data_IF_072461183605
#
_entry.id   IF_072461183605
#
_cell.length_a   1.000
_cell.length_b   1.000
_cell.length_c   1.000
_cell.angle_alpha   90.00
_cell.angle_beta   90.00
_cell.angle_gamma   90.00
#
_symmetry.space_group_name_H-M   'P 1'
#
loop_
_entity.id
_entity.type
_entity.pdbx_description
1 polymer ?
#
# COMPACT_ATOMS: atom_id res chain seq x y z
N UNK A 1 0.20 -27.40 15.73
CA UNK A 1 1.69 -26.28 15.83
C UNK A 1 2.09 -26.79 17.14
N UNK A 2 3.31 -26.67 16.53
CA UNK A 2 4.34 -27.21 17.82
C UNK A 2 4.33 -25.90 18.74
N UNK A 3 3.82 -26.07 19.89
CA UNK A 3 4.05 -25.25 21.22
C UNK A 3 5.28 -24.75 21.21
N UNK A 4 5.92 -23.55 20.87
CA UNK A 4 7.12 -23.04 21.38
C UNK A 4 8.11 -21.73 20.62
N UNK A 5 7.56 -22.13 19.23
CA UNK A 5 8.50 -20.88 18.42
C UNK A 5 7.30 -20.15 17.61
N UNK A 6 6.92 -19.27 18.26
CA UNK A 6 6.11 -17.47 17.16
C UNK A 6 7.28 -18.02 16.28
N UNK A 7 6.94 -17.99 14.89
CA UNK A 7 7.96 -17.69 13.84
C UNK A 7 8.03 -16.10 13.38
N UNK A 8 9.22 -15.46 14.06
CA UNK A 8 10.02 -14.02 14.23
C UNK A 8 9.71 -13.32 13.18
N UNK A 9 9.91 -13.84 11.93
CA UNK A 9 9.23 -13.34 10.84
C UNK A 9 7.51 -12.79 10.31
N UNK A 10 6.63 -13.20 11.17
CA UNK A 10 5.46 -12.58 11.27
C UNK A 10 5.08 -11.20 12.04
N UNK A 11 6.14 -11.47 12.96
CA UNK A 11 6.05 -10.40 13.66
C UNK A 11 6.32 -9.14 13.24
N UNK A 12 7.52 -9.59 13.28
CA UNK A 12 8.57 -8.15 11.38
C UNK A 12 7.33 -7.82 10.88
N UNK A 13 6.65 -8.80 9.84
CA UNK A 13 5.63 -7.98 8.79
C UNK A 13 4.06 -7.35 9.36
N UNK A 14 4.25 -7.93 10.96
CA UNK A 14 2.78 -7.50 11.45
C UNK A 14 3.36 -6.07 11.68
N UNK A 15 4.62 -5.75 12.44
CA UNK A 15 4.88 -4.13 12.85
C UNK A 15 5.50 -3.80 11.28
N UNK A 16 5.65 -4.12 10.52
CA UNK A 16 5.83 -3.39 8.72
C UNK A 16 4.41 -3.17 8.54
N UNK A 17 3.52 -3.93 8.51
CA UNK A 17 1.56 -3.68 8.15
C UNK A 17 1.58 -2.55 8.70
N UNK A 18 1.56 -2.27 10.48
CA UNK A 18 1.23 -1.46 11.22
C UNK A 18 1.47 -0.08 10.63
N UNK A 19 3.22 0.22 10.19
CA UNK A 19 3.29 1.67 9.48
C UNK A 19 2.89 1.73 8.35
N UNK A 20 3.19 1.21 7.65
CA UNK A 20 2.30 1.27 6.26
C UNK A 20 0.71 1.53 6.10
N UNK A 21 0.30 0.74 7.09
CA UNK A 21 -1.24 1.85 7.85
C UNK A 21 -1.29 2.51 7.94
N UNK A 22 -0.20 3.20 9.12
CA UNK A 22 -0.10 4.76 9.56
C UNK A 22 -0.04 5.68 8.93
N UNK A 23 1.35 5.29 7.28
CA UNK A 23 1.92 6.05 6.39
C UNK A 23 0.46 6.21 5.26
N UNK A 24 -0.35 5.07 5.25
CA UNK A 24 -1.65 4.95 4.16
C UNK A 24 -2.21 5.63 5.08
N UNK A 25 -2.70 5.59 5.88
CA UNK A 25 -3.48 7.08 6.64
C UNK A 25 -3.12 8.43 6.40
N UNK A 26 -2.06 8.74 7.00
CA UNK A 26 -1.34 10.04 6.63
C UNK A 26 -1.55 10.44 5.48
N UNK A 27 -1.53 9.55 4.34
CA UNK A 27 -1.60 9.93 2.61
C UNK A 27 -2.74 10.15 2.63
N UNK A 28 -3.96 9.36 3.07
CA UNK A 28 -5.63 9.73 2.59
C UNK A 28 -5.57 11.47 3.47
N UNK A 29 -5.35 11.53 4.24
CA UNK A 29 -5.82 13.01 4.82
C UNK A 29 -4.78 14.19 3.99
N UNK A 30 -3.56 13.95 3.76
CA UNK A 30 -2.85 14.67 2.91
C UNK A 30 -3.36 14.99 1.57
N UNK A 31 -3.91 14.08 0.98
CA UNK A 31 -4.69 14.25 -0.44
C UNK A 31 -6.01 14.54 -0.24
N UNK A 32 -6.65 14.51 0.87
CA UNK A 32 -8.23 15.25 1.14
C UNK A 32 -7.78 16.49 1.56
N UNK A 33 -6.67 16.84 2.36
CA UNK A 33 -6.18 18.15 2.42
C UNK A 33 -5.68 19.22 1.15
N UNK A 34 -5.11 18.28 0.61
CA UNK A 34 -4.76 18.68 -1.00
C UNK A 34 -5.56 18.95 -2.06
N UNK A 35 -7.08 18.70 -1.85
CA UNK A 35 -7.46 18.90 -2.64
C UNK A 35 -8.55 19.24 -1.97
N UNK A 36 -8.97 20.17 -0.98
CA UNK A 36 -10.24 20.43 -0.55
C UNK A 36 -9.16 22.06 -0.13
N UNK A 37 -7.79 22.82 -0.18
CA UNK A 37 -7.34 23.68 -0.54
C UNK A 37 -6.33 24.09 -1.77
N UNK A 38 -6.81 23.10 -3.03
CA UNK A 38 -5.90 23.21 -4.31
C UNK A 38 -6.06 24.00 -5.00
N UNK A 39 -6.79 25.14 -4.86
CA UNK A 39 -7.37 26.94 -5.62
C UNK A 39 -6.56 27.52 -4.44
N UNK A 40 -6.46 27.33 -3.36
CA UNK A 40 -5.83 28.30 -2.68
C UNK A 40 -3.81 28.31 -2.80
N UNK A 41 -3.56 27.15 -3.22
CA UNK A 41 -2.19 27.02 -3.14
C UNK A 41 -1.59 27.83 -3.96
N UNK A 42 -0.74 29.16 -3.82
CA UNK A 42 -0.02 30.12 -4.50
C UNK A 42 1.05 28.67 -4.98
N UNK A 43 0.94 28.94 -6.53
CA UNK A 43 2.04 28.12 -7.69
C UNK A 43 3.05 29.00 -7.97
N UNK A 44 2.94 30.30 -7.59
CA UNK A 44 3.74 30.99 -8.20
C UNK A 44 5.49 31.27 -8.05
N UNK A 45 5.75 30.65 -6.87
CA UNK A 45 7.04 30.58 -6.40
C UNK A 45 7.59 28.59 -6.08
N UNK A 46 6.69 28.11 -6.86
CA UNK A 46 7.10 26.74 -6.72
C UNK A 46 8.23 26.12 -7.71
N UNK A 47 9.02 25.58 -7.44
CA UNK A 47 10.09 24.89 -8.01
C UNK A 47 9.33 23.88 -9.45
N UNK A 48 10.11 24.06 -10.72
CA UNK A 48 9.51 23.30 -11.99
C UNK A 48 8.11 22.14 -11.37
N UNK A 49 9.72 21.60 -11.05
CA UNK A 49 9.30 19.82 -10.37
C UNK A 49 8.13 19.68 -9.50
N UNK A 50 8.03 20.57 -8.81
CA UNK A 50 6.77 20.61 -7.98
C UNK A 50 5.76 21.15 -8.40
N UNK A 51 5.54 22.27 -9.59
CA UNK A 51 4.76 22.48 -10.31
C UNK A 51 3.97 21.81 -11.21
N UNK A 52 4.76 21.08 -11.75
CA UNK A 52 4.91 19.77 -12.43
C UNK A 52 3.30 18.59 -12.08
N UNK A 53 4.10 18.35 -11.12
CA UNK A 53 3.53 17.34 -9.64
C UNK A 53 1.96 18.44 -9.72
N UNK A 54 2.15 19.10 -9.69
CA UNK A 54 0.66 19.55 -8.95
C UNK A 54 -0.16 20.03 -10.39
N UNK A 55 0.22 20.48 -11.20
CA UNK A 55 -0.78 20.84 -12.60
C UNK A 55 -0.96 18.67 -13.10
N UNK A 56 -0.70 17.90 -12.73
CA UNK A 56 -0.54 16.52 -13.03
C UNK A 56 -1.56 16.37 -11.76
N UNK A 57 -1.46 16.54 -10.98
CA UNK A 57 -2.60 16.16 -9.93
C UNK A 57 -3.95 17.24 -10.21
N UNK A 58 -4.01 17.93 -10.54
CA UNK A 58 -4.78 19.09 -10.94
C UNK A 58 -6.11 18.17 -12.26
N UNK A 59 -5.10 17.67 -13.35
CA UNK A 59 -5.59 17.25 -14.11
C UNK A 59 -6.00 15.87 -13.75
N UNK A 60 -5.85 15.27 -12.96
CA UNK A 60 -5.88 13.56 -12.70
C UNK A 60 -7.40 13.68 -12.73
N UNK A 61 -7.85 14.42 -12.54
CA UNK A 61 -9.64 14.38 -12.57
C UNK A 61 -10.19 13.59 -11.22
N UNK A 62 -11.03 14.06 -11.22
CA UNK A 62 -12.76 13.61 -10.03
C UNK A 62 -12.15 12.39 -9.83
N UNK A 63 -12.90 11.21 -10.63
CA UNK A 63 -13.19 9.81 -10.94
C UNK A 63 -11.51 9.07 -10.47
N UNK A 64 -10.25 9.22 -11.26
CA UNK A 64 -8.90 9.03 -10.76
C UNK A 64 -9.05 9.20 -9.33
N UNK A 65 -8.88 10.19 -8.82
CA UNK A 65 -9.03 10.48 -7.52
C UNK A 65 -9.79 10.00 -6.29
N UNK A 66 -10.89 9.57 -6.80
CA UNK A 66 -11.69 8.90 -6.10
C UNK A 66 -11.24 7.26 -6.36
N UNK A 67 -10.75 6.78 -7.39
CA UNK A 67 -10.56 5.16 -7.34
C UNK A 67 -9.39 4.97 -6.81
N UNK A 68 -7.97 6.30 -6.85
CA UNK A 68 -6.73 6.36 -5.60
C UNK A 68 -7.25 6.22 -4.01
N UNK A 69 -8.24 7.28 -3.40
CA UNK A 69 -9.17 7.18 -2.27
C UNK A 69 -8.97 6.24 -1.92
N UNK A 70 -9.89 5.14 -2.86
CA UNK A 70 -10.35 4.12 -2.55
C UNK A 70 -9.71 2.36 -2.33
N UNK A 71 -8.52 2.66 -3.33
CA UNK A 71 -7.34 1.12 -3.47
C UNK A 71 -6.75 1.74 -2.10
N UNK A 72 -6.23 2.78 -1.74
CA UNK A 72 -5.49 3.30 -0.74
C UNK A 72 -6.07 2.99 0.74
N UNK A 73 -7.42 3.32 0.85
CA UNK A 73 -8.29 2.79 1.60
C UNK A 73 -8.40 1.37 2.36
N UNK A 74 -8.66 0.90 1.36
CA UNK A 74 -8.99 -0.70 0.72
C UNK A 74 -7.32 -1.41 1.39
N UNK A 75 -6.26 -1.06 0.51
CA UNK A 75 -5.01 -1.43 0.85
C UNK A 75 -4.57 -1.25 2.38
N UNK A 76 -5.04 -0.14 3.29
CA UNK A 76 -4.76 0.11 4.47
C UNK A 76 -5.67 -0.62 5.05
N UNK A 77 -6.84 -0.75 5.68
CA UNK A 77 -8.24 -2.19 5.62
C UNK A 77 -6.99 -3.66 5.80
N UNK A 78 -6.61 -4.09 4.13
CA UNK A 78 -5.71 -5.44 4.12
C UNK A 78 -4.76 -5.41 5.18
N UNK A 79 -4.00 -4.46 4.96
CA UNK A 79 -2.42 -3.91 5.81
C UNK A 79 -2.90 -3.85 7.50
N UNK A 80 -4.07 -3.53 7.92
CA UNK A 80 -4.49 -3.79 9.43
C UNK A 80 -4.78 -4.92 9.57
N UNK A 81 -5.89 -5.94 8.83
CA UNK A 81 -6.64 -6.75 9.12
C UNK A 81 -5.67 -8.09 9.33
N UNK A 82 -4.70 -7.69 7.86
CA UNK A 82 -3.42 -8.90 8.06
C UNK A 82 -2.27 -8.85 9.22
N UNK A 83 -1.99 -7.60 9.73
CA UNK A 83 -1.16 -7.10 10.68
C UNK A 83 -1.69 -7.84 11.98
N UNK A 84 -2.91 -7.58 12.71
CA UNK A 84 -3.79 -8.21 13.62
C UNK A 84 -3.54 -9.53 13.33
N UNK A 85 -3.61 -10.52 12.12
CA UNK A 85 -3.96 -11.73 11.96
C UNK A 85 -2.37 -12.28 11.92
N UNK A 86 -1.27 -11.60 11.67
CA UNK A 86 -0.09 -12.52 11.85
C UNK A 86 0.03 -12.57 13.42
N UNK A 87 -0.32 -11.54 14.31
CA UNK A 87 -0.04 -11.15 15.29
C UNK A 87 -0.67 -12.43 16.34
N UNK A 88 -1.86 -12.61 15.59
CA UNK A 88 -2.78 -13.49 16.27
C UNK A 88 -2.72 -15.15 15.86
N UNK A 89 -1.99 -15.17 14.97
CA UNK A 89 -1.62 -16.46 13.96
C UNK A 89 -2.81 -17.36 13.61
N UNK A 90 -4.24 -16.30 12.92
CA UNK A 90 -5.06 -16.30 12.64
C UNK A 90 -5.17 -16.77 11.31
N UNK A 91 -5.28 -17.95 10.82
CA UNK A 91 -5.24 -18.36 9.25
C UNK A 91 -5.87 -17.41 8.11
N UNK A 92 -7.20 -17.45 8.52
CA UNK A 92 -8.06 -16.73 8.22
C UNK A 92 -7.77 -14.73 7.67
N UNK A 93 -6.93 -14.28 9.04
CA UNK A 93 -6.79 -13.08 9.19
C UNK A 93 -5.64 -12.85 8.32
N UNK A 94 -4.62 -13.65 8.56
CA UNK A 94 -3.21 -13.62 8.38
C UNK A 94 -3.11 -14.06 7.37
N UNK A 95 -3.32 -15.07 6.55
CA UNK A 95 -3.17 -15.75 5.35
C UNK A 95 -4.26 -15.16 4.05
N UNK A 96 -5.16 -15.58 4.51
CA UNK A 96 -6.00 -15.09 3.32
C UNK A 96 -6.33 -13.93 2.93
N UNK A 97 -6.77 -12.64 4.51
CA UNK A 97 -6.26 -11.32 3.64
C UNK A 97 -4.65 -10.87 3.61
N UNK A 98 -3.72 -11.61 3.99
CA UNK A 98 -2.33 -11.08 3.57
C UNK A 98 -2.06 -11.75 2.43
N UNK A 99 -2.73 -12.23 1.56
CA UNK A 99 -2.28 -13.17 0.25
C UNK A 99 -3.10 -11.84 -0.86
N UNK A 100 -4.59 -11.76 -0.04
CA UNK A 100 -5.26 -10.76 -0.82
C UNK A 100 -4.86 -9.80 -1.33
N UNK A 101 -4.13 -8.93 0.23
CA UNK A 101 -3.23 -7.35 0.36
C UNK A 101 -2.13 -7.56 -0.76
N UNK A 102 -1.57 -8.79 -0.75
CA UNK A 102 -0.21 -9.01 -2.05
C UNK A 102 -0.66 -9.16 -3.03
N UNK A 103 -1.77 -9.86 -3.42
CA UNK A 103 -1.96 -9.30 -4.77
C UNK A 103 -2.69 -8.18 -5.31
N UNK A 104 -3.59 -7.79 -4.79
CA UNK A 104 -4.14 -6.63 -4.62
C UNK A 104 -2.48 -5.30 -4.96
N UNK A 105 -1.78 -5.34 -3.95
CA UNK A 105 -0.48 -4.41 -4.30
C UNK A 105 0.06 -4.62 -4.99
N UNK A 106 0.83 -5.77 -5.69
CA UNK A 106 1.02 -5.65 -7.24
C UNK A 106 0.37 -5.41 -8.22
N UNK A 107 -0.96 -5.98 -8.25
CA UNK A 107 -1.84 -5.30 -9.59
C UNK A 107 -1.73 -3.88 -9.40
N UNK A 108 -1.89 -3.22 -8.57
CA UNK A 108 -1.96 -1.51 -8.21
C UNK A 108 -1.06 -0.88 -8.63
N UNK A 109 0.20 -1.73 -8.23
CA UNK A 109 1.55 -1.24 -8.56
C UNK A 109 1.85 -1.51 -9.41
N UNK A 110 1.38 -2.49 -11.04
CA UNK A 110 1.43 -2.57 -12.21
C UNK A 110 0.91 -1.41 -12.90
N UNK A 111 -0.56 -1.26 -12.37
CA UNK A 111 -1.97 -0.56 -12.99
C UNK A 111 -0.89 1.06 -12.84
N UNK A 112 -0.64 1.80 -11.96
CA UNK A 112 0.05 2.72 -11.06
C UNK A 112 1.47 3.01 -11.83
N UNK A 113 2.09 1.97 -12.53
CA UNK A 113 3.03 2.11 -13.34
C UNK A 113 3.00 2.43 -14.44
N UNK A 114 1.78 1.87 -14.92
CA UNK A 114 1.45 1.98 -16.30
C UNK A 114 0.24 3.19 -17.12
N UNK A 115 -0.44 4.07 -16.00
CA UNK A 115 -1.49 4.53 -15.77
C UNK A 115 -1.08 5.80 -15.90
N UNK A 116 -0.65 6.12 -14.67
CA UNK A 116 -0.28 7.62 -13.88
C UNK A 116 0.70 8.06 -14.93
N UNK A 117 0.91 9.47 -14.57
CA UNK A 117 1.85 10.45 -15.24
C UNK A 117 3.08 9.91 -14.50
N UNK A 118 4.12 10.53 -15.26
CA UNK A 118 5.65 9.94 -14.57
C UNK A 118 6.27 11.12 -13.24
N UNK A 119 5.53 12.40 -12.90
CA UNK A 119 5.35 13.46 -12.32
C UNK A 119 4.88 12.82 -11.12
N UNK A 120 3.44 11.65 -10.96
CA UNK A 120 3.12 11.36 -9.95
C UNK A 120 3.32 9.92 -9.42
N UNK A 121 5.08 9.56 -10.19
CA UNK A 121 5.25 8.63 -9.55
C UNK A 121 4.57 7.44 -10.65
N UNK A 122 3.97 7.32 -11.53
CA UNK A 122 3.60 7.05 -13.27
C UNK A 122 5.37 5.90 -13.77
N UNK A 123 5.55 5.36 -14.23
CA UNK A 123 6.57 4.69 -15.30
C UNK A 123 7.10 3.53 -13.84
N UNK A 124 8.19 3.09 -14.25
CA UNK A 124 9.06 2.12 -13.62
C UNK A 124 9.96 3.34 -12.78
N UNK A 125 9.66 3.51 -11.29
CA UNK A 125 10.56 4.07 -10.91
C UNK A 125 10.94 3.52 -9.79
N UNK A 126 11.79 4.33 -8.63
CA UNK A 126 12.04 3.28 -7.21
C UNK A 126 11.08 2.90 -6.34
N UNK A 127 9.72 3.95 -6.40
CA UNK A 127 8.95 4.11 -5.91
C UNK A 127 8.04 2.36 -6.47
N UNK A 128 7.50 2.09 -7.51
CA UNK A 128 7.21 0.87 -7.95
C UNK A 128 8.08 -0.19 -7.63
N UNK A 129 9.16 -0.31 -7.50
CA UNK A 129 10.41 -0.87 -6.84
C UNK A 129 9.85 -1.54 -5.65
N UNK A 130 10.30 -0.11 -5.05
CA UNK A 130 9.84 -0.72 -3.89
C UNK A 130 8.04 -1.18 -3.23
N UNK A 131 7.12 -0.42 -3.99
CA UNK A 131 5.91 -1.09 -3.89
C UNK A 131 5.96 -2.48 -4.40
N UNK A 132 6.07 -3.00 -5.15
CA UNK A 132 6.19 -4.26 -5.51
C UNK A 132 7.48 -5.49 -4.48
N UNK A 133 8.41 -5.02 -4.10
CA UNK A 133 9.28 -6.08 -3.52
C UNK A 133 8.36 -6.29 -2.01
N UNK A 134 8.03 -5.19 -1.22
CA UNK A 134 7.25 -5.34 -0.12
C UNK A 134 5.91 -6.52 -0.38
N UNK A 135 5.01 -6.36 -1.39
CA UNK A 135 4.00 -7.69 -1.38
C UNK A 135 4.58 -8.86 -1.75
N UNK A 136 5.98 -9.06 -2.37
CA UNK A 136 6.34 -10.24 -2.57
C UNK A 136 6.70 -10.95 -1.59
N UNK A 137 7.90 -10.55 -0.75
CA UNK A 137 8.12 -10.88 0.30
C UNK A 137 7.07 -10.92 1.69
N UNK A 138 5.94 -10.57 1.34
CA UNK A 138 4.45 -10.56 2.17
C UNK A 138 4.43 -12.26 1.66
N UNK A 139 3.93 -12.62 0.68
CA UNK A 139 3.45 -13.55 -0.54
C UNK A 139 4.46 -14.36 0.11
N UNK A 140 5.68 -14.38 -0.03
CA UNK A 140 6.80 -15.86 0.22
C UNK A 140 6.82 -15.79 1.76
N UNK A 141 6.59 -14.80 2.58
CA UNK A 141 6.83 -15.09 4.03
C UNK A 141 5.44 -16.09 4.91
N UNK A 142 4.34 -15.28 3.90
CA UNK A 142 3.02 -15.82 4.11
C UNK A 142 3.17 -17.70 4.27
N UNK A 143 3.00 -17.62 2.92
CA UNK A 143 2.54 -18.95 2.34
C UNK A 143 4.37 -20.32 2.90
N UNK A 144 5.20 -19.63 3.14
CA UNK A 144 6.63 -20.67 4.10
C UNK A 144 6.20 -20.78 5.20
N UNK A 145 4.97 -19.40 5.84
CA UNK A 145 4.77 -19.38 7.48
C UNK A 145 3.78 -20.67 8.02
N UNK A 146 2.46 -20.07 6.73
CA UNK A 146 1.85 -21.47 6.73
C UNK A 146 1.86 -22.62 5.97
N UNK A 147 2.86 -22.89 5.55
CA UNK A 147 2.86 -24.37 4.93
C UNK A 147 2.25 -25.50 5.48
N UNK A 148 2.54 -25.80 6.63
CA UNK A 148 1.95 -26.81 7.40
C UNK A 148 0.48 -27.33 7.18
N UNK A 149 -0.14 -25.97 6.72
CA UNK A 149 -1.69 -25.90 6.82
C UNK A 149 -1.76 -25.52 5.31
N UNK A 150 -0.99 -26.38 4.70
CA UNK A 150 -1.29 -26.14 2.89
C UNK A 150 -0.96 -27.94 2.84
N UNK A 151 -0.50 -28.84 3.67
CA UNK A 151 -0.20 -30.08 3.09
C UNK A 151 -1.36 -31.32 4.27
N UNK A 152 -1.92 -30.66 5.14
CA UNK A 152 -3.06 -31.62 6.18
C UNK A 152 -4.59 -30.75 5.60
#
# INVERSE_FOLDING_TARGET
>A
MNEGKRPGGLTALAVINFILVGLSVMSLVGMAALFSFADRIPTDEMAEAERAQFEAFQNMGTPMLVFILALTLLSAVLLLLSGIGYLKQKRILGRMVGNIYGITAIISSIVSGLWFAPELGGGFNIGTIIGLIYPIVTLVLINTTFKDDLTN
#
